data_IF_597801059552
#
_entry.id   IF_597801059552
#
_cell.length_a   1.000
_cell.length_b   1.000
_cell.length_c   1.000
_cell.angle_alpha   90.00
_cell.angle_beta   90.00
_cell.angle_gamma   90.00
#
_symmetry.space_group_name_H-M   'P 1'
#
loop_
_entity.id
_entity.type
_entity.pdbx_description
1 polymer ?
#
# COMPACT_ATOMS: atom_id res chain seq x y z
N UNK A 1 -3.49 -11.18 9.71
CA UNK A 1 -2.00 -9.69 9.35
C UNK A 1 -2.92 -8.42 9.79
N UNK A 2 -3.92 -8.11 8.79
CA UNK A 2 -4.49 -6.53 8.99
C UNK A 2 -5.12 -6.05 9.58
N UNK A 3 -6.07 -7.32 10.04
CA UNK A 3 -6.39 -7.32 11.87
C UNK A 3 -5.77 -7.10 12.97
N UNK A 4 -5.23 -8.35 13.52
CA UNK A 4 -4.70 -8.74 14.16
C UNK A 4 -3.04 -7.13 14.28
N UNK A 5 -2.54 -6.45 13.70
CA UNK A 5 -2.01 -5.10 13.26
C UNK A 5 -2.54 -3.71 13.51
N UNK A 6 -3.83 -3.95 13.62
CA UNK A 6 -4.62 -2.82 13.52
C UNK A 6 -4.36 -2.02 12.54
N UNK A 7 -3.98 -2.56 11.04
CA UNK A 7 -3.50 -1.68 10.13
C UNK A 7 -4.59 -0.87 9.53
N UNK A 8 -4.72 0.06 8.95
CA UNK A 8 -6.08 1.22 8.61
C UNK A 8 -5.53 1.32 7.08
N UNK A 9 -4.29 1.39 6.67
CA UNK A 9 -3.86 1.65 5.30
C UNK A 9 -3.14 0.44 4.72
N UNK A 10 -3.56 -0.01 3.54
CA UNK A 10 -2.96 -0.75 2.73
C UNK A 10 -2.19 0.26 1.80
N UNK A 11 -1.51 0.17 1.10
CA UNK A 11 -0.44 0.75 -0.18
C UNK A 11 -0.54 -0.55 -0.83
N UNK A 12 -0.40 -0.82 -2.05
CA UNK A 12 -0.79 -1.76 -3.19
C UNK A 12 0.02 -0.93 -4.58
N UNK A 13 1.18 -1.92 -4.58
CA UNK A 13 1.97 -1.09 -5.91
C UNK A 13 2.19 -1.49 -6.85
N UNK A 14 1.32 -2.86 -6.95
CA UNK A 14 0.84 -3.37 -8.36
C UNK A 14 -0.21 -3.74 -8.88
N UNK A 15 -0.27 -3.74 -10.50
CA UNK A 15 -1.36 -4.43 -10.96
C UNK A 15 -1.51 -5.89 -10.56
N UNK A 16 -2.99 -6.54 -10.81
CA UNK A 16 -3.33 -7.80 -10.48
C UNK A 16 -2.52 -8.56 -11.52
N UNK A 17 -2.69 -7.77 -12.45
CA UNK A 17 -1.93 -9.06 -13.84
C UNK A 17 -0.95 -7.98 -14.61
N UNK A 18 0.32 -8.41 -15.19
CA UNK A 18 0.94 -7.55 -15.82
C UNK A 18 1.59 -8.31 -16.53
N UNK A 19 1.77 -7.94 -17.83
CA UNK A 19 2.31 -8.94 -18.98
C UNK A 19 1.98 -10.46 -18.71
N UNK A 20 0.14 -10.13 -18.90
CA UNK A 20 -0.17 -11.87 -18.66
C UNK A 20 -0.01 -12.82 -17.50
N UNK A 21 1.12 -12.63 -16.67
CA UNK A 21 1.14 -13.13 -15.53
C UNK A 21 0.24 -12.38 -14.22
N UNK A 22 -0.38 -13.11 -13.33
CA UNK A 22 -0.51 -13.39 -12.38
C UNK A 22 0.41 -12.48 -11.15
N UNK A 23 -0.09 -10.96 -10.67
CA UNK A 23 1.16 -10.67 -9.71
C UNK A 23 0.71 -10.51 -8.21
N UNK A 24 -1.00 -10.10 -8.10
CA UNK A 24 -1.65 -10.38 -6.83
C UNK A 24 -3.05 -10.52 -7.11
N UNK A 25 -3.29 -11.72 -6.39
CA UNK A 25 -4.97 -12.10 -5.69
C UNK A 25 -5.48 -10.70 -5.64
N UNK A 26 -7.10 -10.86 -6.18
CA UNK A 26 -7.49 -10.00 -5.46
C UNK A 26 -8.43 -10.32 -3.90
N UNK A 27 -8.47 -9.42 -2.86
CA UNK A 27 -8.20 -9.59 -1.82
C UNK A 27 -9.77 -8.97 -0.87
N UNK A 28 -9.80 -8.38 -2.10
CA UNK A 28 -11.10 -7.23 -1.31
C UNK A 28 -12.38 -7.36 -2.26
N UNK A 29 -13.53 -6.85 -1.26
CA UNK A 29 -14.95 -6.88 -2.08
C UNK A 29 -14.76 -6.08 -3.38
N UNK A 30 -15.15 -6.70 -4.33
CA UNK A 30 -15.70 -6.16 -5.62
C UNK A 30 -16.52 -5.09 -6.11
N UNK A 31 -17.30 -5.15 -5.60
CA UNK A 31 -19.37 -4.12 -5.26
C UNK A 31 -19.57 -4.20 -3.98
N UNK A 32 -20.03 -2.71 -3.83
CA UNK A 32 -20.72 -2.41 -2.37
C UNK A 32 -21.47 -3.56 -1.76
N UNK A 33 -22.55 -3.65 -2.82
CA UNK A 33 -23.31 -5.07 -2.43
C UNK A 33 -23.03 -6.09 -2.06
N UNK A 34 -21.71 -6.69 -2.50
CA UNK A 34 -21.54 -7.68 -2.25
C UNK A 34 -20.36 -8.18 -1.30
N UNK A 35 -20.25 -8.39 -0.02
CA UNK A 35 -19.12 -8.97 0.68
C UNK A 35 -18.10 -9.77 0.37
N UNK A 36 -17.28 -10.13 0.58
CA UNK A 36 -16.46 -10.98 0.67
C UNK A 36 -15.93 -11.43 2.02
N UNK A 37 -16.00 -12.60 2.57
CA UNK A 37 -16.03 -13.97 3.41
C UNK A 37 -14.57 -14.06 3.14
N UNK A 38 -13.75 -13.99 4.24
CA UNK A 38 -12.14 -14.52 4.80
C UNK A 38 -12.10 -15.13 6.09
N UNK A 39 -12.53 -16.02 5.95
CA UNK A 39 -12.31 -16.78 6.91
C UNK A 39 -13.50 -16.56 8.31
N UNK A 40 -13.02 -15.74 9.33
CA UNK A 40 -13.43 -15.29 10.43
C UNK A 40 -13.74 -13.51 10.08
N UNK A 41 -13.74 -12.99 9.20
CA UNK A 41 -13.67 -11.51 8.45
C UNK A 41 -15.00 -11.40 7.82
N UNK A 42 -15.66 -10.60 7.59
CA UNK A 42 -16.51 -10.31 6.38
C UNK A 42 -16.29 -9.03 5.72
N UNK A 43 -15.79 -8.80 4.98
CA UNK A 43 -15.32 -7.68 3.62
C UNK A 43 -16.18 -6.57 3.19
N UNK A 44 -16.69 -5.89 3.56
CA UNK A 44 -17.93 -5.12 3.06
C UNK A 44 -16.84 -3.58 2.14
N UNK A 45 -16.99 -2.90 0.83
CA UNK A 45 -16.59 -2.20 0.00
C UNK A 45 -17.78 -0.97 0.45
N UNK A 46 -17.43 -0.04 1.22
CA UNK A 46 -17.86 0.88 1.72
C UNK A 46 -17.87 2.46 0.56
N UNK A 47 -16.97 2.52 0.03
CA UNK A 47 -17.22 3.30 -1.47
C UNK A 47 -15.72 2.74 -1.90
N UNK A 48 -15.38 3.64 -3.23
CA UNK A 48 -14.50 3.30 -4.22
C UNK A 48 -14.63 4.56 -5.50
N UNK A 49 -13.24 4.86 -5.49
CA UNK A 49 -12.45 5.80 -6.27
C UNK A 49 -11.69 5.57 -7.12
N UNK A 50 -11.63 5.59 -8.77
CA UNK A 50 -10.58 5.36 -9.26
C UNK A 50 -10.66 6.46 -10.01
N UNK A 51 -9.28 7.32 -9.40
CA UNK A 51 -8.23 8.49 -10.48
C UNK A 51 -7.01 7.88 -10.85
N UNK A 52 -7.25 8.10 -11.88
CA UNK A 52 -6.01 8.36 -12.93
C UNK A 52 -4.87 7.31 -12.51
N UNK A 53 -4.20 7.64 -11.50
CA UNK A 53 -2.92 7.42 -10.45
C UNK A 53 -3.01 6.69 -9.36
N UNK A 54 -4.54 6.51 -8.87
CA UNK A 54 -4.53 6.38 -7.67
C UNK A 54 -6.09 5.44 -7.81
N UNK A 55 -6.20 3.98 -6.95
CA UNK A 55 -7.70 3.73 -6.69
C UNK A 55 -7.67 3.61 -5.53
N UNK A 56 -8.67 4.10 -4.89
CA UNK A 56 -9.03 3.97 -3.10
C UNK A 56 -10.21 3.13 -3.18
N UNK A 57 -10.16 2.38 -2.07
CA UNK A 57 -11.10 1.66 -1.64
C UNK A 57 -11.37 1.82 0.24
N UNK A 58 -12.42 1.83 0.23
CA UNK A 58 -12.61 1.65 2.24
C UNK A 58 -13.60 0.64 2.28
N UNK A 59 -12.82 -0.21 2.70
CA UNK A 59 -13.00 -1.79 3.21
C UNK A 59 -13.68 -1.20 4.67
N UNK A 60 -14.50 -1.70 5.02
CA UNK A 60 -15.15 -2.22 6.55
C UNK A 60 -15.11 -3.72 6.91
N UNK A 61 -13.80 -4.50 7.68
CA UNK A 61 -13.47 -5.43 8.04
C UNK A 61 -14.57 -5.93 9.32
N UNK A 62 -15.21 -6.64 8.69
CA UNK A 62 -15.98 -7.14 10.36
C UNK A 62 -15.60 -8.43 10.70
N UNK A 63 -15.43 -8.62 11.81
CA UNK A 63 -15.66 -9.71 12.91
C UNK A 63 -16.48 -9.56 14.57
N UNK A 64 -15.83 -8.97 15.41
CA UNK A 64 -16.66 -8.53 16.63
C UNK A 64 -16.69 -7.22 16.84
N UNK A 65 -15.92 -6.32 15.53
CA UNK A 65 -16.18 -4.74 15.57
C UNK A 65 -16.00 -4.64 14.50
N UNK A 66 -15.70 -3.28 14.25
CA UNK A 66 -15.96 -3.12 12.55
C UNK A 66 -14.40 -1.99 12.43
N UNK A 67 -13.45 -2.87 11.81
CA UNK A 67 -11.92 -2.08 11.55
C UNK A 67 -12.00 -1.72 10.24
N UNK A 68 -11.90 -0.12 9.84
CA UNK A 68 -12.13 0.48 8.74
C UNK A 68 -10.64 0.87 7.80
N UNK A 69 -10.25 0.09 6.71
CA UNK A 69 -9.21 -0.34 6.54
C UNK A 69 -9.26 0.70 4.99
N UNK A 70 -8.50 1.50 4.55
CA UNK A 70 -8.19 2.18 3.24
C UNK A 70 -7.50 1.36 2.64
N UNK A 71 -7.75 1.19 1.41
CA UNK A 71 -6.98 0.44 0.06
C UNK A 71 -6.63 1.05 -0.95
N UNK A 72 -5.29 1.53 -0.85
CA UNK A 72 -4.66 2.37 -1.85
C UNK A 72 -4.03 1.77 -3.17
N UNK A 73 -4.70 1.80 -3.60
CA UNK A 73 -3.42 0.98 -5.26
C UNK A 73 -3.05 2.07 -5.94
N UNK A 74 -1.53 2.12 -6.26
CA UNK A 74 -0.73 3.14 -7.22
C UNK A 74 -0.81 2.33 -9.01
N UNK A 75 -1.56 2.90 -9.64
CA UNK A 75 -1.50 2.41 -11.00
C UNK A 75 -0.49 2.13 -11.84
N UNK A 76 0.11 3.88 -11.58
CA UNK A 76 0.62 3.98 -13.07
C UNK A 76 2.54 3.38 -12.58
N UNK A 77 2.96 2.14 -12.08
CA UNK A 77 3.93 2.24 -11.93
C UNK A 77 3.99 0.66 -12.59
N UNK A 78 4.59 0.81 -13.76
CA UNK A 78 5.23 -0.47 -14.84
C UNK A 78 6.00 -1.15 -14.15
N UNK A 79 5.62 -2.78 -14.72
CA UNK A 79 6.38 -3.68 -14.49
C UNK A 79 7.65 -3.97 -14.50
N UNK A 80 8.86 -3.89 -13.75
CA UNK A 80 10.78 -3.46 -14.00
C UNK A 80 10.41 -2.27 -14.45
N UNK A 81 10.00 -1.06 -13.97
CA UNK A 81 10.31 0.58 -14.70
C UNK A 81 10.41 1.15 -12.82
N UNK A 82 10.60 2.31 -13.24
CA UNK A 82 9.94 3.32 -12.16
C UNK A 82 8.61 4.07 -12.72
N UNK A 83 8.00 4.90 -11.56
CA UNK A 83 6.79 5.50 -11.83
C UNK A 83 7.13 6.55 -12.86
N UNK A 84 6.31 6.65 -13.79
CA UNK A 84 5.90 7.38 -14.89
C UNK A 84 6.37 9.26 -14.54
N UNK A 85 6.01 9.58 -13.17
CA UNK A 85 5.76 10.69 -12.71
C UNK A 85 6.93 10.62 -11.22
N UNK A 86 7.80 11.20 -10.67
CA UNK A 86 7.65 11.34 -9.33
C UNK A 86 7.33 12.23 -8.47
N UNK A 87 6.54 13.33 -9.06
CA UNK A 87 5.28 13.74 -8.64
C UNK A 87 4.34 13.14 -8.24
N UNK A 88 4.03 11.88 -9.08
CA UNK A 88 2.27 11.38 -8.53
C UNK A 88 2.81 10.63 -7.62
N UNK A 89 4.04 9.76 -7.47
CA UNK A 89 4.26 9.12 -6.24
C UNK A 89 4.85 10.10 -4.84
N UNK A 90 5.10 11.23 -4.92
CA UNK A 90 5.21 12.12 -3.77
C UNK A 90 3.66 12.34 -3.36
N UNK A 91 2.87 12.47 -4.04
CA UNK A 91 1.50 13.30 -4.16
C UNK A 91 0.56 11.64 -3.43
N UNK A 92 1.18 10.53 -3.81
CA UNK A 92 0.60 9.63 -3.31
C UNK A 92 0.76 9.13 -1.88
N UNK A 93 2.38 9.36 -1.45
CA UNK A 93 2.67 9.50 0.11
C UNK A 93 2.46 10.75 0.61
N UNK A 94 1.94 11.36 0.39
CA UNK A 94 1.22 12.75 1.04
C UNK A 94 -0.19 12.30 1.50
N UNK A 95 -1.06 11.41 0.16
CA UNK A 95 -2.33 11.59 0.84
C UNK A 95 -2.69 10.04 1.58
N UNK A 96 -1.19 9.07 1.62
CA UNK A 96 -1.56 7.79 2.10
C UNK A 96 -0.80 8.09 3.68
N UNK A 97 0.13 9.26 4.02
CA UNK A 97 0.26 9.71 5.34
C UNK A 97 -0.73 10.22 5.96
N UNK A 98 -1.95 11.76 5.09
CA UNK A 98 -3.00 12.14 5.66
C UNK A 98 -4.02 10.98 6.29
N UNK A 99 -4.33 10.31 5.68
CA UNK A 99 -5.45 9.18 5.77
C UNK A 99 -4.85 7.93 6.67
N UNK A 100 -3.88 7.61 7.11
CA UNK A 100 -3.52 6.61 8.14
C UNK A 100 -3.46 7.42 9.68
N UNK A 101 -3.85 6.70 10.23
CA UNK A 101 -4.26 6.94 11.60
C UNK A 101 -3.91 6.06 12.31
N UNK A 102 -3.94 4.59 12.31
CA UNK A 102 -3.90 3.91 13.17
C UNK A 102 -2.88 2.60 12.63
N UNK A 103 -1.95 1.92 13.69
CA UNK A 103 -1.19 0.48 13.42
C UNK A 103 -0.27 0.75 12.11
N UNK A 104 0.71 -0.29 11.77
CA UNK A 104 1.95 -0.15 10.34
C UNK A 104 0.64 0.38 9.27
N UNK A 105 1.13 0.74 8.11
CA UNK A 105 0.71 1.13 7.12
C UNK A 105 1.32 -0.48 6.45
N UNK A 106 0.44 -0.99 5.61
CA UNK A 106 0.57 -2.30 5.20
C UNK A 106 1.02 -2.34 3.60
N UNK A 107 2.04 -2.02 3.41
CA UNK A 107 2.91 -1.82 2.04
C UNK A 107 2.86 -3.58 1.61
N UNK A 108 2.65 -3.81 0.09
CA UNK A 108 3.14 -4.34 -0.67
C UNK A 108 2.96 -4.57 -2.50
N UNK A 109 3.63 -5.35 -2.70
CA UNK A 109 3.60 -5.04 -4.43
C UNK A 109 3.67 -6.80 -5.10
N UNK A 110 4.38 -7.17 -5.91
CA UNK A 110 4.15 -8.61 -6.33
C UNK A 110 4.82 -9.62 -5.03
N UNK A 111 6.37 -9.49 -5.17
CA UNK A 111 7.11 -9.85 -4.69
C UNK A 111 7.12 -9.24 -3.01
N UNK A 112 7.18 -7.88 -2.61
CA UNK A 112 7.16 -7.49 -1.76
C UNK A 112 8.73 -6.64 -1.46
N UNK A 113 9.33 -6.62 -2.17
CA UNK A 113 10.72 -6.15 -2.53
C UNK A 113 10.70 -4.96 -3.13
N UNK A 114 10.16 -5.33 -4.48
CA UNK A 114 11.46 -3.76 -5.49
C UNK A 114 9.98 -2.58 -5.03
N UNK A 115 9.12 -2.39 -5.84
CA UNK A 115 8.04 -0.90 -5.44
C UNK A 115 7.76 -0.94 -4.23
N UNK A 116 7.59 -1.85 -3.53
CA UNK A 116 6.94 -1.66 -2.00
C UNK A 116 8.45 -1.00 -1.28
N UNK A 117 9.65 -1.11 -1.29
CA UNK A 117 10.80 -0.76 -0.46
C UNK A 117 11.21 0.77 -1.27
N UNK A 118 11.26 0.68 -2.90
CA UNK A 118 11.06 2.30 -3.03
C UNK A 118 10.00 3.44 -2.81
N UNK A 119 8.62 2.46 -2.35
CA UNK A 119 7.41 3.46 -1.53
C UNK A 119 8.21 3.98 -0.12
N UNK A 120 8.54 2.71 0.85
CA UNK A 120 9.36 2.84 2.21
C UNK A 120 10.23 3.64 2.29
N UNK A 121 11.28 3.75 0.68
CA UNK A 121 12.33 4.14 1.05
C UNK A 121 12.41 5.68 0.80
N UNK A 122 11.73 6.20 0.16
CA UNK A 122 11.12 7.68 -0.66
C UNK A 122 10.39 8.01 0.36
N UNK A 123 9.43 7.39 1.20
CA UNK A 123 9.04 7.79 2.44
C UNK A 123 9.81 8.42 3.71
N UNK A 124 10.51 7.44 3.29
CA UNK A 124 11.86 7.76 4.65
C UNK A 124 12.36 8.97 4.57
N UNK A 125 12.39 9.36 3.23
CA UNK A 125 13.97 10.08 2.53
C UNK A 125 12.44 11.25 3.00
N UNK A 126 11.58 11.21 2.16
CA UNK A 126 10.65 12.83 2.36
C UNK A 126 10.93 13.58 3.74
N UNK A 127 10.65 12.18 4.60
CA UNK A 127 10.65 12.61 6.44
C UNK A 127 11.85 13.40 6.68
N UNK A 128 12.66 12.80 6.35
CA UNK A 128 14.05 13.20 6.84
C UNK A 128 14.36 14.58 6.18
N UNK A 129 14.16 14.68 4.87
CA UNK A 129 14.10 16.12 4.56
C UNK A 129 12.80 17.16 5.15
N UNK A 130 11.76 16.98 5.11
CA UNK A 130 10.98 17.83 6.24
C UNK A 130 11.51 18.08 7.54
N UNK A 131 12.61 17.54 8.11
CA UNK A 131 12.97 17.17 9.45
C UNK A 131 14.46 17.82 9.28
N UNK A 132 14.70 18.35 8.21
CA UNK A 132 16.06 19.01 8.01
C UNK A 132 17.37 17.72 8.55
N UNK A 133 16.97 16.68 8.58
CA UNK A 133 18.40 15.61 8.89
C UNK A 133 18.80 14.82 7.67
N UNK A 134 19.63 14.47 7.68
CA UNK A 134 21.20 14.09 6.74
C UNK A 134 20.68 12.61 5.88
N UNK A 135 20.62 12.86 4.69
CA UNK A 135 19.90 12.12 3.85
C UNK A 135 20.87 11.16 3.21
N UNK A 136 21.00 9.98 3.66
CA UNK A 136 21.99 8.72 2.56
C UNK A 136 21.06 7.40 2.21
N UNK A 137 21.11 7.74 0.68
CA UNK A 137 20.04 6.74 0.47
C UNK A 137 20.80 5.34 0.40
N UNK A 138 21.91 5.37 0.12
CA UNK A 138 22.43 3.88 0.27
C UNK A 138 22.33 2.84 1.61
N UNK A 139 22.62 3.86 2.41
CA UNK A 139 22.71 3.67 4.12
C UNK A 139 21.26 2.60 4.08
N UNK A 140 19.88 3.62 3.91
CA UNK A 140 18.62 3.18 3.81
C UNK A 140 17.97 2.06 3.05
N UNK A 141 18.79 2.30 1.84
CA UNK A 141 18.64 1.00 1.11
C UNK A 141 19.19 -0.50 1.73
N UNK A 142 20.28 -0.40 2.24
CA UNK A 142 21.30 -1.20 2.95
C UNK A 142 20.33 -2.06 3.93
N UNK A 143 19.99 -0.59 5.23
CA UNK A 143 18.49 -1.35 6.23
C UNK A 143 17.55 -1.71 5.84
N UNK A 144 16.73 -1.52 5.20
CA UNK A 144 15.32 -2.08 4.37
C UNK A 144 15.88 -3.61 3.87
N UNK A 145 16.94 -3.69 2.80
CA UNK A 145 17.52 -4.77 2.64
C UNK A 145 17.57 -6.35 3.73
N UNK A 146 18.63 -5.67 4.84
CA UNK A 146 18.40 -6.31 5.81
C UNK A 146 17.56 -6.76 6.94
N UNK A 147 16.78 -5.51 7.10
CA UNK A 147 15.04 -6.23 7.58
C UNK A 147 15.03 -6.56 6.96
N UNK A 148 14.19 -6.91 5.61
CA UNK A 148 13.91 -8.11 4.66
C UNK A 148 14.32 -9.13 5.01
N UNK A 149 15.72 -9.46 5.27
CA UNK A 149 16.44 -10.70 5.16
C UNK A 149 16.27 -11.68 6.49
N UNK A 150 15.83 -10.89 7.49
CA UNK A 150 15.49 -11.32 8.87
C UNK A 150 14.44 -11.58 8.86
N UNK A 151 13.21 -11.12 8.38
CA UNK A 151 12.08 -11.59 8.72
C UNK A 151 11.37 -13.23 7.93
#
# INVERSE_FOLDING_TARGET
MIWENKSDVIAMMTQEVERGRVKCHKYWPERLDVPLDVDSYLLHLENQQLLENIHIKIIHMVEKQVHIVRHLKFTHWPDHGVPHSSEQLVRFIRYLRAVHHRGPITVHCSAGIGRAGVLICTDIILSLIVNDLPVSTTHLTIQLYTSIAVS
#
